data_IF_901957415114
#
_entry.id   IF_901957415114
#
_cell.length_a   1.000
_cell.length_b   1.000
_cell.length_c   1.000
_cell.angle_alpha   90.00
_cell.angle_beta   90.00
_cell.angle_gamma   90.00
#
_symmetry.space_group_name_H-M   'P 1'
#
loop_
_entity.id
_entity.type
_entity.pdbx_description
1 polymer ?
#
# COMPACT_ATOMS: atom_id res chain seq x y z
N UNK A 1 31.76 17.71 7.82
CA UNK A 1 30.52 18.56 7.54
C UNK A 1 29.82 17.95 8.64
N UNK A 2 29.51 19.08 9.93
CA UNK A 2 28.36 18.89 11.41
C UNK A 2 26.94 17.83 10.91
N UNK A 3 26.82 17.28 11.69
CA UNK A 3 24.92 16.46 11.25
C UNK A 3 24.06 17.40 11.46
N UNK A 4 23.97 18.34 11.88
CA UNK A 4 23.35 19.74 12.17
C UNK A 4 23.09 20.33 11.14
N UNK A 5 24.55 20.75 10.72
CA UNK A 5 24.37 21.31 9.36
C UNK A 5 23.99 20.57 8.48
N UNK A 6 23.93 19.63 8.09
CA UNK A 6 23.34 18.32 7.13
C UNK A 6 21.73 18.46 7.14
N UNK A 7 21.35 18.17 8.45
CA UNK A 7 19.79 18.53 8.78
C UNK A 7 19.26 20.07 8.33
N UNK A 8 19.55 20.83 8.37
CA UNK A 8 19.31 22.08 8.48
C UNK A 8 19.64 22.20 6.70
N UNK A 9 20.69 22.08 6.11
CA UNK A 9 20.84 22.24 4.72
C UNK A 9 19.66 20.94 3.96
N UNK A 10 19.44 19.78 4.35
CA UNK A 10 18.10 18.77 4.17
C UNK A 10 16.87 19.30 3.81
N UNK A 11 16.36 20.28 4.99
CA UNK A 11 15.24 21.04 5.62
C UNK A 11 14.97 22.28 4.76
N UNK A 12 15.72 22.62 4.52
CA UNK A 12 16.03 24.24 3.51
C UNK A 12 15.83 23.72 1.87
N UNK A 13 16.21 22.69 2.24
CA UNK A 13 16.27 22.26 0.31
C UNK A 13 14.93 21.89 0.54
N UNK A 14 14.26 20.70 1.40
CA UNK A 14 13.17 20.60 1.10
C UNK A 14 11.28 21.52 1.39
N UNK A 15 11.95 22.25 2.20
CA UNK A 15 11.06 23.55 2.21
C UNK A 15 11.05 24.24 0.82
N UNK A 16 12.22 24.34 0.17
CA UNK A 16 11.85 25.34 -1.23
C UNK A 16 11.93 24.65 -2.33
N UNK A 17 11.70 23.22 -2.22
CA UNK A 17 11.32 22.63 -2.93
C UNK A 17 9.78 22.42 -3.44
N UNK A 18 8.97 23.13 -1.91
CA UNK A 18 7.56 22.70 -1.89
C UNK A 18 7.42 21.31 -1.61
N UNK A 19 8.09 20.22 -1.16
CA UNK A 19 7.66 18.92 -0.91
C UNK A 19 7.25 18.65 0.36
N UNK A 20 8.12 19.87 1.19
CA UNK A 20 7.67 19.15 2.60
C UNK A 20 5.95 18.71 3.36
N UNK A 21 5.24 18.99 2.90
CA UNK A 21 4.25 18.59 3.07
C UNK A 21 4.03 16.85 2.97
N UNK A 22 4.57 16.60 1.26
CA UNK A 22 3.99 15.31 1.17
C UNK A 22 5.78 14.63 1.55
N UNK A 23 6.43 15.17 2.37
CA UNK A 23 7.68 13.89 2.99
C UNK A 23 6.70 13.71 4.18
N UNK A 24 6.80 15.05 5.53
CA UNK A 24 6.03 14.60 6.63
C UNK A 24 5.08 14.07 6.27
N UNK A 25 3.98 14.19 5.37
CA UNK A 25 2.59 12.83 5.10
C UNK A 25 3.33 11.48 5.13
N UNK A 26 4.12 11.56 3.91
CA UNK A 26 4.75 10.03 3.80
C UNK A 26 5.22 9.33 5.04
N UNK A 27 5.83 10.20 6.05
CA UNK A 27 6.39 9.82 7.40
C UNK A 27 5.44 9.38 8.03
N UNK A 28 4.19 9.92 8.14
CA UNK A 28 2.96 9.94 9.40
C UNK A 28 2.45 8.59 8.64
N UNK A 29 2.39 8.51 7.10
CA UNK A 29 1.32 7.79 6.62
C UNK A 29 1.84 6.04 7.24
N UNK A 30 3.44 6.05 6.94
CA UNK A 30 4.33 5.01 7.56
C UNK A 30 4.02 4.31 8.87
N UNK A 31 3.71 5.49 9.77
CA UNK A 31 3.68 5.20 11.23
C UNK A 31 2.33 5.12 11.71
N UNK A 32 1.47 5.46 11.20
CA UNK A 32 -0.29 5.26 11.01
C UNK A 32 -0.24 3.37 10.79
N UNK A 33 -0.13 3.44 9.69
CA UNK A 33 -0.04 2.24 8.96
C UNK A 33 0.35 0.90 9.63
N UNK A 34 1.90 1.81 10.55
CA UNK A 34 2.60 0.19 10.99
C UNK A 34 1.54 0.18 12.71
N UNK A 35 1.16 1.46 13.08
CA UNK A 35 0.33 1.24 14.38
C UNK A 35 -1.39 0.46 14.18
N UNK A 36 -1.58 1.12 12.70
CA UNK A 36 -3.55 0.51 12.61
C UNK A 36 -3.20 -1.10 12.12
N UNK A 37 -2.31 -1.61 11.76
CA UNK A 37 -2.05 -2.82 11.19
C UNK A 37 -2.39 -4.17 12.07
N UNK A 38 -2.17 -3.96 13.58
CA UNK A 38 -2.57 -5.36 14.59
C UNK A 38 -3.84 -4.72 14.49
N UNK A 39 -4.58 -3.52 14.87
CA UNK A 39 -5.81 -3.05 15.17
C UNK A 39 -6.96 -3.84 14.36
N UNK A 40 -6.34 -3.29 12.82
CA UNK A 40 -7.28 -3.52 11.57
C UNK A 40 -7.20 -5.28 11.68
N UNK A 41 -6.49 -6.04 11.62
CA UNK A 41 -5.86 -7.45 11.60
C UNK A 41 -6.47 -8.07 13.19
N UNK A 42 -6.76 -7.57 13.83
CA UNK A 42 -7.37 -8.15 14.72
C UNK A 42 -9.04 -7.85 15.22
N UNK A 43 -8.73 -6.71 14.49
CA UNK A 43 -10.54 -6.40 14.38
C UNK A 43 -11.29 -7.55 13.14
N UNK A 44 -10.71 -7.46 12.15
CA UNK A 44 -10.81 -8.69 11.41
C UNK A 44 -10.76 -10.24 11.76
N UNK A 45 -9.86 -10.56 12.30
CA UNK A 45 -9.66 -11.79 13.13
C UNK A 45 -10.90 -12.21 14.29
N UNK A 46 -11.20 -11.53 14.90
CA UNK A 46 -12.29 -11.33 16.29
C UNK A 46 -13.77 -11.30 15.18
N UNK A 47 -13.86 -10.51 14.42
CA UNK A 47 -15.07 -10.33 13.18
C UNK A 47 -15.36 -11.96 12.40
N UNK A 48 -14.18 -12.63 12.10
CA UNK A 48 -14.76 -13.71 11.29
C UNK A 48 -14.03 -15.12 11.65
N UNK A 49 -13.25 -15.15 12.83
CA UNK A 49 -12.54 -15.95 13.34
C UNK A 49 -12.66 -16.56 14.69
N UNK A 50 -13.49 -15.92 15.60
CA UNK A 50 -13.82 -15.67 16.94
C UNK A 50 -14.38 -17.61 17.48
N UNK A 51 -14.79 -17.76 16.42
CA UNK A 51 -14.73 -19.94 16.61
C UNK A 51 -14.37 -20.71 15.74
N UNK A 52 -13.67 -21.85 15.83
CA UNK A 52 -13.40 -22.65 14.93
C UNK A 52 -14.27 -23.08 14.01
N UNK A 53 -15.63 -22.63 14.43
CA UNK A 53 -17.08 -23.64 13.29
C UNK A 53 -17.27 -22.17 12.58
N UNK A 54 -16.70 -20.82 12.89
CA UNK A 54 -16.68 -19.66 12.66
C UNK A 54 -16.28 -19.00 11.17
N UNK A 55 -15.51 -20.01 10.29
CA UNK A 55 -14.82 -19.48 9.04
C UNK A 55 -15.96 -19.80 7.98
N UNK A 56 -17.47 -21.10 8.81
CA UNK A 56 -18.75 -21.35 8.04
C UNK A 56 -19.86 -20.54 8.34
N UNK A 57 -20.09 -20.05 9.50
CA UNK A 57 -20.83 -19.07 10.10
C UNK A 57 -20.55 -17.08 9.71
N UNK A 58 -21.92 -16.86 9.41
CA UNK A 58 -21.99 -15.80 8.68
C UNK A 58 -21.98 -14.46 9.71
N UNK A 59 -21.01 -13.54 9.31
CA UNK A 59 -20.75 -12.27 10.13
C UNK A 59 -22.01 -11.98 10.60
N UNK A 60 -21.98 -11.39 12.20
CA UNK A 60 -23.42 -10.93 12.85
C UNK A 60 -23.80 -9.45 12.23
N UNK A 61 -24.62 -9.43 11.60
CA UNK A 61 -24.95 -8.13 10.84
C UNK A 61 -25.48 -7.44 12.04
N UNK A 62 -24.83 -6.12 12.08
CA UNK A 62 -25.43 -4.95 13.12
C UNK A 62 -23.96 -5.64 14.38
N UNK A 63 -23.56 -6.11 14.24
CA UNK A 63 -22.21 -6.06 15.14
C UNK A 63 -21.74 -4.73 15.40
N UNK A 64 -21.72 -4.48 16.55
CA UNK A 64 -21.08 -3.27 17.16
C UNK A 64 -19.44 -3.32 16.76
N UNK A 65 -18.85 -2.37 16.23
CA UNK A 65 -17.42 -1.73 15.89
C UNK A 65 -16.27 -2.03 17.44
N UNK A 66 -15.89 -3.09 17.25
CA UNK A 66 -14.90 -3.78 18.26
C UNK A 66 -14.15 -2.75 18.51
N UNK A 67 -13.90 -1.83 19.61
CA UNK A 67 -12.26 -0.73 20.13
C UNK A 67 -11.32 -1.19 18.69
N UNK A 68 -10.70 -1.97 18.52
CA UNK A 68 -9.86 -2.68 17.88
C UNK A 68 -10.52 -2.08 16.43
N UNK A 69 -11.40 -2.30 15.74
CA UNK A 69 -12.18 -1.92 14.57
C UNK A 69 -11.84 0.03 14.20
N UNK A 70 -12.65 0.41 15.33
CA UNK A 70 -12.74 2.06 15.91
C UNK A 70 -10.98 2.79 15.62
N UNK A 71 -10.40 1.57 16.33
CA UNK A 71 -9.08 2.59 16.35
C UNK A 71 -8.42 2.33 14.92
N UNK A 72 -8.56 1.17 13.77
CA UNK A 72 -8.09 0.80 12.84
C UNK A 72 -8.65 1.83 11.71
N UNK A 73 -10.10 2.30 11.94
CA UNK A 73 -11.27 2.89 11.41
C UNK A 73 -10.35 4.45 11.07
N UNK A 74 -10.03 5.11 12.12
CA UNK A 74 -9.55 6.27 13.03
C UNK A 74 -8.59 6.49 12.12
N UNK A 75 -7.54 5.40 12.87
CA UNK A 75 -6.14 5.81 12.20
C UNK A 75 -6.18 5.82 10.54
N UNK A 76 -6.63 4.77 9.96
CA UNK A 76 -6.78 5.15 8.53
C UNK A 76 -7.65 6.40 7.99
N UNK A 77 -8.35 7.11 8.56
CA UNK A 77 -8.98 8.29 7.99
C UNK A 77 -8.10 9.30 8.51
N UNK A 78 -7.45 9.09 9.10
CA UNK A 78 -6.32 10.72 9.96
C UNK A 78 -4.78 10.42 8.36
N UNK A 79 -4.95 9.04 8.25
CA UNK A 79 -4.07 8.67 7.39
C UNK A 79 -4.49 9.34 5.37
N UNK A 80 -5.64 8.95 5.32
CA UNK A 80 -6.48 9.54 4.20
C UNK A 80 -6.33 11.25 4.19
N UNK A 81 -6.70 11.40 5.35
CA UNK A 81 -6.68 13.13 5.58
C UNK A 81 -5.70 13.69 5.40
N UNK A 82 -4.58 13.27 5.88
CA UNK A 82 -3.05 13.81 5.32
C UNK A 82 -2.70 13.65 3.86
N UNK A 83 -3.40 12.58 3.30
CA UNK A 83 -2.99 12.44 2.24
C UNK A 83 -3.55 13.20 0.99
N UNK A 84 -4.25 14.21 1.93
CA UNK A 84 -5.48 14.76 0.48
C UNK A 84 -4.68 15.72 -0.27
N UNK A 85 -3.58 16.60 0.18
CA UNK A 85 -2.77 17.12 -0.43
C UNK A 85 -1.94 16.56 -1.66
N UNK A 86 -1.44 15.21 -1.17
CA UNK A 86 -0.71 14.55 -1.95
C UNK A 86 -1.47 13.63 -3.54
N UNK A 87 -3.16 13.91 -3.37
CA UNK A 87 -3.69 14.06 -4.62
C UNK A 87 -3.66 14.30 -5.95
N UNK A 88 -3.01 15.68 -5.62
CA UNK A 88 -3.49 16.62 -6.52
C UNK A 88 -1.83 15.99 -7.60
N UNK A 89 -0.91 15.10 -7.06
CA UNK A 89 0.66 15.67 -7.41
C UNK A 89 0.32 13.77 -7.73
N UNK A 90 -0.36 12.67 -7.76
CA UNK A 90 -0.68 11.26 -7.71
C UNK A 90 -2.07 10.76 -8.04
N UNK A 91 -1.86 10.75 -9.63
CA UNK A 91 -3.44 9.83 -9.93
C UNK A 91 -3.49 8.61 -9.38
N UNK A 92 -2.72 7.88 -9.28
CA UNK A 92 -2.25 6.46 -9.04
C UNK A 92 -2.82 6.32 -7.31
N UNK A 93 -2.73 8.03 -6.46
CA UNK A 93 -3.15 7.63 -5.24
C UNK A 93 -4.75 8.16 -5.01
N UNK A 94 -5.41 8.79 -6.16
CA UNK A 94 -6.61 8.85 -6.33
C UNK A 94 -7.77 7.82 -6.16
N UNK A 95 -7.20 7.12 -7.39
CA UNK A 95 -7.97 5.42 -7.45
C UNK A 95 -7.85 4.46 -6.49
N UNK A 96 -6.32 4.62 -5.55
CA UNK A 96 -6.45 3.66 -4.53
C UNK A 96 -7.37 4.62 -3.25
N UNK A 97 -7.30 5.54 -2.77
CA UNK A 97 -8.52 6.10 -2.05
C UNK A 97 -9.75 5.71 -2.32
N UNK A 98 -10.16 5.92 -3.74
CA UNK A 98 -11.71 5.92 -4.02
C UNK A 98 -12.12 4.47 -3.78
N UNK A 99 -11.14 3.61 -4.56
CA UNK A 99 -11.38 2.00 -3.96
C UNK A 99 -11.54 1.91 -2.40
N UNK A 100 -10.78 2.36 -2.06
CA UNK A 100 -11.01 2.43 -0.47
C UNK A 100 -12.38 3.15 0.25
N UNK A 101 -12.72 4.02 -0.10
CA UNK A 101 -14.55 4.71 0.16
C UNK A 101 -15.19 3.85 -0.75
N UNK A 102 -15.04 3.45 -1.94
CA UNK A 102 -16.57 2.26 -2.69
C UNK A 102 -16.31 0.78 -1.72
N UNK A 103 -15.18 0.37 -0.99
CA UNK A 103 -15.58 -0.75 0.32
C UNK A 103 -15.94 -0.22 1.42
N UNK A 104 -15.39 1.32 2.07
CA UNK A 104 -16.54 1.17 3.39
C UNK A 104 -17.77 1.98 2.76
N UNK A 105 -18.06 2.19 1.94
CA UNK A 105 -19.37 2.62 1.46
C UNK A 105 -20.38 1.71 1.21
N UNK A 106 -19.75 0.50 0.78
CA UNK A 106 -20.57 -0.64 0.27
C UNK A 106 -20.70 -0.99 2.04
N UNK A 107 -19.98 -1.45 2.46
CA UNK A 107 -19.90 -2.00 3.74
C UNK A 107 -21.24 -1.20 4.74
N UNK A 108 -20.79 0.04 5.31
CA UNK A 108 -21.90 0.71 5.03
C UNK A 108 -23.33 0.40 5.16
N UNK A 109 -23.17 0.59 3.85
CA UNK A 109 -24.66 0.38 3.01
C UNK A 109 -25.18 -1.09 3.14
N UNK A 110 -24.73 -2.21 3.28
CA UNK A 110 -24.59 -3.76 3.30
C UNK A 110 -24.58 -4.14 4.43
N UNK A 111 -24.63 -3.23 5.38
CA UNK A 111 -24.23 -3.67 7.03
C UNK A 111 -23.46 -4.30 7.58
N UNK A 112 -21.98 -4.68 6.62
CA UNK A 112 -21.29 -5.74 7.13
C UNK A 112 -20.07 -4.67 7.56
N UNK A 113 -19.78 -4.65 8.91
CA UNK A 113 -19.03 -3.76 9.45
C UNK A 113 -17.21 -4.46 9.23
N UNK A 114 -18.07 -5.77 9.37
CA UNK A 114 -16.52 -7.11 9.13
C UNK A 114 -15.92 -6.63 7.91
N UNK A 115 -16.62 -6.37 6.80
CA UNK A 115 -15.62 -6.39 5.37
C UNK A 115 -14.82 -4.78 4.93
N UNK A 116 -14.92 -4.25 6.05
CA UNK A 116 -14.25 -2.87 6.33
C UNK A 116 -12.38 -3.06 6.66
N UNK A 117 -12.33 -4.02 7.16
CA UNK A 117 -10.93 -4.04 7.92
C UNK A 117 -10.42 -5.04 7.37
N UNK A 118 -10.63 -6.26 6.22
CA UNK A 118 -9.82 -7.13 5.57
C UNK A 118 -9.05 -6.04 4.53
N UNK A 119 -9.32 -5.10 3.66
CA UNK A 119 -9.15 -3.81 3.09
C UNK A 119 -8.35 -3.32 3.35
N UNK A 120 -8.27 -2.58 4.88
CA UNK A 120 -7.76 -2.21 5.69
C UNK A 120 -6.77 -2.80 6.23
N UNK A 121 -6.43 -4.26 6.44
CA UNK A 121 -5.40 -4.86 7.22
C UNK A 121 -4.55 -4.99 6.01
N UNK A 122 -4.62 -5.28 4.47
CA UNK A 122 -3.84 -5.58 3.78
C UNK A 122 -3.14 -4.01 3.10
N UNK A 123 -3.91 -2.87 3.58
CA UNK A 123 -2.53 -1.51 3.35
C UNK A 123 -1.71 -1.89 3.31
N UNK A 124 -1.21 -2.84 5.02
CA UNK A 124 0.38 -3.12 5.65
C UNK A 124 0.90 -2.99 4.18
N UNK A 125 0.99 -3.85 2.85
CA UNK A 125 1.53 -3.50 2.12
C UNK A 125 2.41 -2.54 1.42
N UNK A 126 1.75 -1.69 1.57
CA UNK A 126 2.03 -0.04 1.16
C UNK A 126 2.85 0.29 2.12
N UNK A 127 3.71 -0.15 3.48
CA UNK A 127 4.70 0.28 4.10
C UNK A 127 6.13 0.66 3.24
N UNK A 128 6.15 -0.80 2.61
CA UNK A 128 7.54 -0.58 1.69
C UNK A 128 7.39 -0.07 0.49
N UNK A 129 6.53 0.32 -0.30
CA UNK A 129 5.91 1.44 -1.08
C UNK A 129 6.21 2.84 -0.60
N UNK A 130 6.11 3.20 0.49
CA UNK A 130 6.13 4.29 1.24
C UNK A 130 7.12 5.08 1.54
N UNK A 131 8.01 3.84 1.99
CA UNK A 131 9.47 3.71 2.45
C UNK A 131 10.03 4.21 1.37
N UNK A 132 9.84 2.73 0.24
CA UNK A 132 10.57 3.45 -1.15
C UNK A 132 10.28 4.89 -1.78
N UNK A 133 9.45 5.46 -1.14
CA UNK A 133 9.46 7.01 -2.30
C UNK A 133 9.88 7.78 -0.87
N UNK A 134 9.90 7.48 0.34
CA UNK A 134 10.77 8.45 1.02
C UNK A 134 12.11 8.45 0.81
N UNK A 135 12.47 7.94 0.36
CA UNK A 135 14.11 7.44 -0.03
C UNK A 135 14.18 7.82 -1.71
N UNK A 136 13.15 7.94 -2.13
CA UNK A 136 13.16 9.04 -3.56
C UNK A 136 13.32 10.18 -3.19
N UNK A 137 12.26 10.43 -2.31
CA UNK A 137 12.41 12.11 -2.19
C UNK A 137 13.97 12.75 -1.13
N UNK A 138 15.00 11.98 -0.13
CA UNK A 138 15.81 12.11 0.31
C UNK A 138 16.90 11.98 -1.02
N UNK A 139 17.12 10.65 -1.79
CA UNK A 139 17.47 11.02 -2.90
C UNK A 139 17.71 12.41 -3.81
N UNK A 140 16.89 12.69 -4.35
CA UNK A 140 16.49 14.41 -4.93
C UNK A 140 16.99 15.47 -3.93
N UNK A 141 16.82 14.92 -2.61
CA UNK A 141 17.08 16.12 -2.06
C UNK A 141 18.65 15.98 -1.34
N UNK A 142 19.19 14.60 -1.67
CA UNK A 142 20.49 14.90 -0.70
C UNK A 142 21.55 15.63 -1.87
N UNK A 143 22.38 16.56 -0.22
CA UNK A 143 23.55 17.04 -0.83
C UNK A 143 24.60 16.11 -0.80
N UNK A 144 25.07 15.21 -0.18
CA UNK A 144 26.24 15.06 -0.52
C UNK A 144 26.53 13.41 -0.89
N UNK A 145 25.34 12.81 -1.58
CA UNK A 145 25.65 11.62 -2.73
C UNK A 145 24.72 11.66 -3.84
N UNK A 146 24.55 12.61 -4.56
CA UNK A 146 24.13 12.25 -5.56
C UNK A 146 24.29 10.58 -6.48
N UNK A 147 23.54 9.99 -6.52
CA UNK A 147 23.76 8.43 -7.24
C UNK A 147 24.22 7.46 -6.00
N UNK A 148 24.23 7.65 -4.79
CA UNK A 148 25.05 6.72 -4.07
C UNK A 148 24.33 5.37 -3.88
N UNK A 149 24.76 4.29 -4.98
CA UNK A 149 24.60 3.00 -5.13
C UNK A 149 23.85 2.36 -4.08
N UNK A 150 24.16 2.45 -2.63
CA UNK A 150 23.44 1.97 -1.54
C UNK A 150 22.04 2.10 -1.54
N UNK A 151 21.87 3.71 -1.65
CA UNK A 151 20.42 3.98 -1.52
C UNK A 151 19.63 3.46 -2.96
N UNK A 152 20.14 3.70 -4.02
CA UNK A 152 19.67 3.26 -5.15
C UNK A 152 18.94 1.68 -4.69
N UNK A 153 20.00 0.66 -4.01
CA UNK A 153 20.07 -0.65 -4.10
C UNK A 153 18.66 -0.91 -3.26
N UNK A 154 19.19 0.12 -1.54
CA UNK A 154 17.64 -0.29 -0.78
C UNK A 154 16.32 -0.19 -1.11
N UNK A 155 16.38 1.33 -2.13
CA UNK A 155 14.93 1.70 -2.84
C UNK A 155 14.55 0.30 -3.85
N UNK A 156 15.41 -0.19 -4.46
CA UNK A 156 14.94 -1.39 -5.48
C UNK A 156 14.39 -2.44 -4.90
N UNK A 157 15.52 -3.01 -3.73
CA UNK A 157 15.02 -4.10 -2.90
C UNK A 157 13.89 -3.84 -2.01
N UNK A 158 13.15 -3.10 -1.48
CA UNK A 158 12.35 -2.16 -1.07
C UNK A 158 10.83 -2.28 -2.07
N UNK A 159 11.38 -2.06 -3.33
CA UNK A 159 10.16 -2.19 -4.34
C UNK A 159 9.73 -3.57 -4.49
N UNK A 160 11.34 -4.53 -4.70
CA UNK A 160 11.15 -5.75 -4.89
C UNK A 160 9.88 -6.56 -4.00
N UNK A 161 10.64 -6.49 -2.81
CA UNK A 161 9.61 -6.75 -1.34
C UNK A 161 8.70 -6.41 -1.24
N UNK A 162 7.90 -5.42 -2.17
CA UNK A 162 6.76 -4.58 -1.89
C UNK A 162 6.45 -5.28 -3.02
N UNK A 163 6.80 -5.68 -3.96
CA UNK A 163 5.93 -6.62 -5.05
C UNK A 163 5.62 -8.04 -4.31
N UNK A 164 6.20 -8.11 -3.83
CA UNK A 164 6.55 -9.95 -3.14
C UNK A 164 5.38 -9.81 -2.05
N UNK A 165 5.10 -8.66 -1.26
CA UNK A 165 3.86 -8.45 -0.53
C UNK A 165 3.03 -8.60 -0.47
N UNK A 166 2.88 -7.43 -1.95
CA UNK A 166 1.66 -6.55 -2.28
C UNK A 166 0.55 -7.50 -3.16
N UNK A 167 1.34 -8.61 -4.12
CA UNK A 167 0.69 -9.69 -4.84
C UNK A 167 -0.05 -10.92 -3.66
N UNK A 168 0.87 -11.58 -3.31
CA UNK A 168 0.23 -12.11 -2.03
C UNK A 168 -1.24 -11.85 -1.10
N UNK A 169 -0.53 -10.40 -0.78
CA UNK A 169 -1.94 -9.99 0.63
C UNK A 169 -2.81 -9.63 -0.65
N UNK A 170 -2.78 -8.50 -1.28
CA UNK A 170 -4.22 -8.46 -2.13
C UNK A 170 -4.83 -8.99 -3.10
N UNK A 171 -4.87 -10.19 -3.47
CA UNK A 171 -5.36 -11.23 -3.91
C UNK A 171 -5.58 -12.10 -3.17
N UNK A 172 -5.06 -12.48 -2.43
CA UNK A 172 -5.99 -13.38 -1.19
C UNK A 172 -6.80 -12.48 -0.53
N UNK A 173 -6.98 -11.37 -0.34
CA UNK A 173 -7.70 -10.24 -0.21
C UNK A 173 -8.89 -10.41 -0.89
N UNK A 174 -8.91 -9.46 -2.07
CA UNK A 174 -9.74 -9.87 -3.22
C UNK A 174 -10.72 -11.38 -3.09
N UNK A 175 -9.99 -12.80 -3.22
CA UNK A 175 -10.91 -14.03 -2.49
C UNK A 175 -11.34 -14.13 -1.75
N UNK A 176 -10.80 -13.73 -0.57
CA UNK A 176 -11.51 -13.89 0.72
C UNK A 176 -12.40 -12.78 0.70
N UNK A 177 -12.56 -11.94 0.64
CA UNK A 177 -13.96 -10.49 -0.02
C UNK A 177 -14.59 -11.30 -0.49
N UNK A 178 -14.66 -12.14 -1.72
CA UNK A 178 -15.22 -12.60 -2.67
C UNK A 178 -16.23 -13.88 -1.77
N UNK A 179 -15.41 -14.70 -1.52
CA UNK A 179 -15.90 -15.94 -0.29
C UNK A 179 -16.96 -15.59 0.62
N UNK A 180 -16.37 -14.25 1.51
CA UNK A 180 -17.08 -14.15 2.40
C UNK A 180 -18.54 -13.21 2.19
N UNK A 181 -18.62 -12.55 1.14
CA UNK A 181 -19.83 -11.61 0.52
C UNK A 181 -20.69 -12.95 0.12
N UNK A 182 -19.60 -13.84 -0.42
CA UNK A 182 -21.17 -15.09 -0.89
C UNK A 182 -21.52 -15.60 0.17
N UNK A 183 -20.92 -16.29 0.90
CA UNK A 183 -21.56 -16.83 2.10
C UNK A 183 -22.52 -16.07 2.79
N UNK A 184 -22.33 -14.67 2.73
CA UNK A 184 -23.07 -14.16 3.38
C UNK A 184 -24.72 -13.83 2.98
N UNK A 185 -24.77 -13.69 1.48
CA UNK A 185 -25.74 -13.13 0.96
C UNK A 185 -26.48 -14.39 0.61
N UNK A 186 -25.84 -15.82 1.05
CA UNK A 186 -26.70 -17.19 0.79
C UNK A 186 -27.36 -17.39 2.26
N UNK A 187 -26.55 -16.60 3.50
CA UNK A 187 -27.46 -16.84 4.98
C UNK A 187 -28.46 -15.94 4.64
N UNK A 188 -28.46 -14.67 4.84
CA UNK A 188 -29.13 -13.89 4.37
C UNK A 188 -30.66 -14.04 3.42
N UNK A 189 -30.83 -14.87 2.74
CA UNK A 189 -32.14 -15.16 1.82
C UNK A 189 -33.22 -14.71 2.39
N UNK A 190 -33.31 -14.51 3.93
CA UNK A 190 -34.85 -14.01 4.52
C UNK A 190 -34.90 -12.71 4.40
N UNK A 191 -33.79 -11.93 4.36
CA UNK A 191 -33.69 -10.38 4.33
C UNK A 191 -33.52 -9.52 3.49
N UNK A 192 -32.58 -9.89 2.20
CA UNK A 192 -32.60 -9.65 1.17
C UNK A 192 -33.27 -10.43 -0.40
N UNK A 193 -34.05 -9.71 -0.63
CA UNK A 193 -35.00 -10.41 -2.39
C UNK A 193 -34.13 -10.64 -3.26
N UNK A 194 -34.25 -11.85 -3.61
CA UNK A 194 -33.42 -12.64 -4.63
C UNK A 194 -32.61 -11.31 -5.72
N UNK A 195 -33.97 -10.26 -6.21
CA UNK A 195 -32.82 -9.33 -6.90
C UNK A 195 -31.43 -8.48 -6.20
N UNK A 196 -32.16 -8.07 -4.97
CA UNK A 196 -31.11 -7.48 -4.33
C UNK A 196 -29.63 -8.22 -3.93
N UNK A 197 -30.21 -9.64 -3.40
CA UNK A 197 -28.97 -10.78 -3.63
C UNK A 197 -28.03 -10.87 -4.92
N UNK A 198 -28.36 -10.71 -5.77
CA UNK A 198 -27.70 -10.86 -7.41
C UNK A 198 -27.20 -9.26 -7.60
N UNK A 199 -27.75 -8.24 -7.36
CA UNK A 199 -26.96 -7.12 -7.17
C UNK A 199 -25.52 -7.30 -6.59
N UNK A 200 -26.10 -7.29 -5.50
CA UNK A 200 -24.90 -6.98 -4.35
C UNK A 200 -23.74 -8.29 -4.41
N UNK A 201 -24.05 -9.79 -5.47
CA UNK A 201 -22.80 -10.20 -5.79
C UNK A 201 -22.32 -9.97 -7.14
N UNK A 202 -23.01 -9.21 -7.83
CA UNK A 202 -22.27 -9.03 -9.25
C UNK A 202 -21.67 -7.39 -8.86
N UNK A 203 -22.20 -6.34 -7.87
CA UNK A 203 -21.59 -5.80 -7.64
C UNK A 203 -20.31 -6.15 -6.95
N UNK A 204 -20.02 -6.77 -5.79
CA UNK A 204 -18.52 -7.19 -5.57
C UNK A 204 -17.77 -7.98 -6.45
N UNK A 205 -18.22 -8.79 -7.36
CA UNK A 205 -17.54 -9.34 -8.29
C UNK A 205 -16.70 -8.36 -9.27
N UNK A 206 -17.78 -7.36 -9.69
CA UNK A 206 -17.25 -5.95 -10.94
C UNK A 206 -15.92 -5.62 -9.85
N UNK A 207 -16.28 -5.36 -8.59
CA UNK A 207 -15.21 -4.72 -7.79
C UNK A 207 -13.93 -5.30 -7.64
N UNK A 208 -14.12 -6.88 -7.19
CA UNK A 208 -12.77 -7.70 -7.74
C UNK A 208 -12.52 -7.72 -9.15
N UNK A 209 -13.03 -7.78 -10.20
CA UNK A 209 -12.19 -7.81 -11.26
C UNK A 209 -11.65 -6.40 -11.69
N UNK A 210 -12.13 -5.54 -11.27
CA UNK A 210 -11.41 -4.28 -11.51
C UNK A 210 -10.38 -4.08 -10.83
N UNK A 211 -10.25 -4.35 -9.62
CA UNK A 211 -9.17 -4.23 -8.70
C UNK A 211 -7.91 -5.57 -8.67
N UNK A 212 -8.43 -6.64 -9.58
CA UNK A 212 -7.75 -7.52 -10.06
C UNK A 212 -7.08 -7.39 -11.36
N UNK A 213 -7.66 -6.62 -12.61
CA UNK A 213 -7.28 -5.72 -13.72
C UNK A 213 -5.99 -4.44 -12.99
N UNK A 214 -6.35 -3.70 -12.05
CA UNK A 214 -5.35 -2.61 -11.88
C UNK A 214 -4.25 -3.42 -11.43
N UNK A 215 -4.06 -4.54 -9.81
CA UNK A 215 -3.40 -4.94 -9.62
C UNK A 215 -2.22 -5.64 -10.55
N UNK A 216 -2.80 -6.43 -11.50
CA UNK A 216 -1.94 -6.72 -12.86
C UNK A 216 -1.39 -5.77 -13.98
N UNK A 217 -2.07 -4.73 -13.84
CA UNK A 217 -1.51 -3.45 -14.55
C UNK A 217 -0.24 -2.77 -13.79
N UNK A 218 -0.56 -2.78 -12.30
CA UNK A 218 0.64 -2.59 -11.64
C UNK A 218 1.32 -3.06 -11.46
N UNK A 219 1.28 -4.64 -11.25
CA UNK A 219 2.72 -5.24 -11.66
C UNK A 219 3.22 -5.11 -12.64
N UNK A 220 2.50 -4.99 -13.85
CA UNK A 220 3.17 -4.91 -15.17
C UNK A 220 4.10 -3.74 -15.10
N UNK A 221 3.44 -2.52 -14.75
CA UNK A 221 4.16 -1.44 -14.68
C UNK A 221 5.44 -1.29 -13.76
N UNK A 222 5.03 -1.94 -13.15
CA UNK A 222 6.32 -2.12 -11.79
C UNK A 222 7.31 -3.01 -12.33
N UNK A 223 7.41 -3.96 -13.02
CA UNK A 223 8.61 -4.97 -13.58
C UNK A 223 8.86 -4.45 -14.64
N UNK A 224 8.53 -3.91 -15.59
CA UNK A 224 8.62 -2.94 -16.89
C UNK A 224 9.84 -1.65 -16.12
N UNK A 225 9.33 -1.16 -15.11
CA UNK A 225 10.29 -0.03 -14.81
C UNK A 225 11.72 -0.56 -14.34
N UNK A 226 11.19 -1.41 -13.27
CA UNK A 226 12.56 -2.36 -12.61
C UNK A 226 13.43 -3.72 -13.98
N UNK A 227 12.89 -3.47 -15.13
CA UNK A 227 13.67 -4.39 -16.15
C UNK A 227 14.37 -3.35 -16.47
N UNK A 228 13.82 -1.91 -17.04
CA UNK A 228 14.67 -0.66 -17.68
C UNK A 228 15.75 -0.42 -16.86
N UNK A 229 15.55 -0.37 -15.53
CA UNK A 229 16.18 0.01 -14.35
C UNK A 229 17.58 -0.83 -14.55
N UNK A 230 17.33 -2.12 -14.16
CA UNK A 230 18.35 -3.29 -14.61
C UNK A 230 19.34 -3.08 -15.64
N UNK A 231 18.23 -2.76 -16.63
CA UNK A 231 19.53 -2.52 -17.77
C UNK A 231 20.10 -1.30 -18.09
N UNK A 232 19.84 0.39 -17.57
CA UNK A 232 20.43 1.03 -17.21
C UNK A 232 21.71 0.94 -16.34
N UNK A 233 21.25 0.15 -14.87
CA UNK A 233 22.31 -0.19 -14.10
C UNK A 233 23.65 -1.46 -14.94
N UNK A 234 22.92 -1.96 -15.71
CA UNK A 234 23.73 -3.03 -16.88
C UNK A 234 24.36 -2.62 -17.41
N UNK A 235 24.34 -1.21 -17.95
CA UNK A 235 24.91 -0.27 -19.45
C UNK A 235 26.29 0.83 -18.46
N UNK A 236 25.52 0.86 -17.24
CA UNK A 236 27.01 1.50 -16.92
C UNK A 236 28.48 0.69 -16.30
N UNK A 237 28.48 -0.69 -17.07
CA UNK A 237 29.53 -1.57 -16.65
C UNK A 237 29.41 -1.76 -18.28
N UNK A 238 30.68 -1.10 -18.77
CA UNK A 238 31.91 -1.09 -19.68
C UNK A 238 31.89 0.26 -20.64
N UNK A 239 32.27 1.09 -19.56
CA UNK A 239 33.22 2.25 -19.98
C UNK A 239 33.54 2.65 -19.11
N UNK A 240 35.48 2.36 -19.20
CA UNK A 240 36.52 2.66 -17.98
C UNK A 240 36.94 1.87 -17.24
N UNK A 241 37.39 0.51 -17.48
CA UNK A 241 38.25 -0.70 -17.22
C UNK A 241 38.80 -0.37 -18.34
N UNK A 242 39.36 -0.31 -19.32
CA UNK A 242 41.04 -0.88 -20.24
C UNK A 242 41.45 0.82 -20.96
N UNK A 243 42.28 0.77 -19.92
CA UNK A 243 43.41 1.92 -19.95
C UNK A 243 43.90 2.43 -19.02
N UNK A 244 44.13 1.68 -18.55
CA UNK A 244 44.87 2.18 -17.14
C UNK A 244 46.06 1.40 -15.97
N UNK A 245 46.01 -0.14 -16.87
CA UNK A 245 46.93 -1.16 -16.09
C UNK A 245 47.46 -2.26 -16.45
N UNK A 246 49.00 -0.61 -17.74
CA UNK A 246 49.90 -1.13 -18.14
C UNK A 246 50.99 -0.38 -17.39
N UNK A 247 51.26 -0.15 -15.93
CA UNK A 247 52.45 0.93 -15.67
C UNK A 247 52.68 0.70 -14.13
N UNK A 248 53.03 -0.16 -13.65
CA UNK A 248 53.40 -0.43 -12.11
C UNK A 248 53.88 -1.92 -12.09
N UNK A 249 54.73 -2.38 -12.53
CA UNK A 249 55.39 -3.74 -12.77
C UNK A 249 57.17 -3.30 -13.58
N UNK A 250 57.63 -2.20 -13.55
CA UNK A 250 58.97 -2.05 -13.89
C UNK A 250 59.34 -0.74 -12.92
N UNK A 251 59.61 -0.74 -11.88
CA UNK A 251 60.23 0.67 -10.88
C UNK A 251 60.87 0.14 -10.36
#
# INVERSE_FOLDING_TARGET
MDRTALTAAFRAKLHASGKEPMYYGLLLCNLLMLIAFPFCANAFWKQWFSSPLSFLSVPNPGAPISTSGEICITMRGVMWLSELKNLQSRPALVYHHLGSIVVLLSAVHLDITGLIYLPLATLVSEVLSTFAWVIALHNEMDLRFPGNQRWALLKKNLQVANIWIYAPSRFSCILVTGYLTYRLVEARKDIWSRSARYAVLTWVFTIMIIWGAWIVSYLKDKSRKLKKAGEQCGSVKMVGVAGGTERLLKS
#
